data_IF_383667234868
#
_entry.id   IF_383667234868
#
_cell.length_a   1.000
_cell.length_b   1.000
_cell.length_c   1.000
_cell.angle_alpha   90.00
_cell.angle_beta   90.00
_cell.angle_gamma   90.00
#
_symmetry.space_group_name_H-M   'P 1'
#
loop_
_entity.id
_entity.type
_entity.pdbx_description
1 polymer ?
#
# COMPACT_ATOMS: atom_id res chain seq x y z
N UNK A 1 5.75 12.61 9.10
CA UNK A 1 4.68 12.54 9.25
C UNK A 1 3.20 13.86 8.62
N UNK A 2 3.71 14.79 9.51
CA UNK A 2 2.84 15.89 8.64
C UNK A 2 3.71 16.21 7.42
N UNK A 3 4.95 16.59 7.64
CA UNK A 3 5.34 16.83 6.59
C UNK A 3 5.69 15.96 5.30
N UNK A 4 5.26 14.74 5.18
CA UNK A 4 5.23 13.79 4.31
C UNK A 4 3.26 14.03 3.16
N UNK A 5 2.17 14.38 4.41
CA UNK A 5 1.17 14.82 4.02
C UNK A 5 1.23 15.68 3.49
N UNK A 6 1.69 17.19 4.11
CA UNK A 6 1.82 18.16 3.26
C UNK A 6 2.51 17.90 1.97
N UNK A 7 3.59 17.70 2.05
CA UNK A 7 4.22 17.45 0.93
C UNK A 7 3.83 16.42 -0.67
N UNK A 8 3.19 15.44 -0.29
CA UNK A 8 2.10 14.64 -0.70
C UNK A 8 0.87 15.41 -1.36
N UNK A 9 0.39 16.23 -0.85
CA UNK A 9 -1.10 16.88 -0.61
C UNK A 9 -0.40 18.09 -1.64
N UNK A 10 0.91 18.62 -1.79
CA UNK A 10 1.47 19.64 -2.79
C UNK A 10 1.86 19.12 -4.25
N UNK A 11 2.56 17.99 -4.31
CA UNK A 11 2.47 17.51 -5.20
C UNK A 11 1.61 16.44 -5.64
N UNK A 12 0.86 16.22 -5.39
CA UNK A 12 0.01 14.99 -5.64
C UNK A 12 -0.09 14.81 -7.49
N UNK A 13 -0.11 15.61 -8.02
CA UNK A 13 -0.26 15.73 -9.56
C UNK A 13 1.04 14.78 -10.27
N UNK A 14 2.22 15.39 -9.66
CA UNK A 14 3.88 15.47 -10.14
C UNK A 14 4.07 13.95 -9.71
N UNK A 15 3.54 12.92 -8.48
CA UNK A 15 3.87 11.99 -8.15
C UNK A 15 2.79 10.87 -8.70
N UNK A 16 1.64 11.39 -8.83
CA UNK A 16 0.55 10.83 -10.19
C UNK A 16 1.45 10.22 -11.33
N UNK A 17 1.37 11.08 -11.97
CA UNK A 17 2.02 11.00 -13.29
C UNK A 17 3.47 10.59 -13.31
N UNK A 18 4.21 11.40 -12.40
CA UNK A 18 5.65 10.18 -12.57
C UNK A 18 6.07 8.70 -12.28
N UNK A 19 4.57 8.63 -11.75
CA UNK A 19 4.35 6.72 -10.89
C UNK A 19 3.71 5.99 -12.32
N UNK A 20 3.22 6.44 -13.16
CA UNK A 20 1.99 6.17 -14.10
C UNK A 20 2.85 6.27 -15.50
N UNK A 21 3.40 7.59 -15.40
CA UNK A 21 3.97 7.83 -17.35
C UNK A 21 4.92 9.00 -16.68
N UNK A 22 6.51 8.05 -16.63
CA UNK A 22 7.53 9.20 -16.53
C UNK A 22 8.23 9.69 -17.84
N UNK A 23 7.86 9.04 -19.03
CA UNK A 23 7.86 9.77 -20.17
C UNK A 23 7.03 11.11 -20.87
N UNK A 24 5.98 10.77 -20.41
CA UNK A 24 4.87 11.64 -20.32
C UNK A 24 4.88 12.92 -19.38
N UNK A 25 5.25 12.68 -18.19
CA UNK A 25 5.57 13.47 -17.19
C UNK A 25 7.19 14.42 -17.32
N UNK A 26 8.68 13.83 -18.36
CA UNK A 26 9.34 14.31 -19.03
C UNK A 26 9.26 15.49 -20.10
N UNK A 27 7.98 15.46 -20.77
CA UNK A 27 7.81 16.05 -22.28
C UNK A 27 7.09 17.04 -21.62
N UNK A 28 6.54 16.68 -20.27
CA UNK A 28 5.74 18.47 -19.97
C UNK A 28 6.25 19.08 -18.83
N UNK A 29 7.99 18.72 -18.82
CA UNK A 29 8.80 19.79 -18.15
C UNK A 29 8.64 19.07 -16.83
N UNK A 30 8.35 17.80 -16.22
CA UNK A 30 8.66 17.89 -14.45
C UNK A 30 9.89 17.08 -14.45
N UNK A 31 10.66 17.32 -13.96
CA UNK A 31 12.12 16.78 -13.15
C UNK A 31 11.58 15.72 -12.58
N UNK A 32 11.14 14.73 -13.54
CA UNK A 32 10.86 13.38 -13.24
C UNK A 32 12.21 12.57 -11.77
N UNK A 33 13.41 13.14 -12.52
CA UNK A 33 14.29 12.47 -10.97
C UNK A 33 14.38 13.59 -9.61
N UNK A 34 14.10 14.70 -9.98
CA UNK A 34 13.57 15.52 -8.18
C UNK A 34 12.43 14.96 -7.42
N UNK A 35 11.26 14.96 -8.08
CA UNK A 35 10.11 14.35 -8.03
C UNK A 35 10.58 12.85 -7.07
N UNK A 36 11.30 11.85 -7.68
CA UNK A 36 11.31 10.48 -7.35
C UNK A 36 12.65 10.56 -6.32
N UNK A 37 13.74 11.28 -6.11
CA UNK A 37 14.30 11.24 -4.95
C UNK A 37 13.60 12.22 -3.67
N UNK A 38 13.02 13.23 -4.26
CA UNK A 38 10.98 14.12 -2.78
C UNK A 38 11.38 12.48 -2.51
N UNK A 39 10.32 11.84 -3.22
CA UNK A 39 9.56 10.29 -2.86
C UNK A 39 10.50 9.32 -1.89
N UNK A 40 11.64 8.86 -2.72
CA UNK A 40 12.58 8.48 -1.74
C UNK A 40 13.18 8.39 -0.47
N UNK A 41 13.15 10.61 -0.75
CA UNK A 41 13.48 11.00 0.85
C UNK A 41 12.51 11.03 1.52
N UNK A 42 11.35 11.23 1.25
CA UNK A 42 10.02 10.86 2.23
C UNK A 42 9.84 9.89 3.01
N UNK A 43 10.13 8.59 1.67
CA UNK A 43 9.88 6.93 2.38
C UNK A 43 11.38 6.46 3.54
N UNK A 44 12.20 7.04 3.05
CA UNK A 44 13.81 7.15 3.66
C UNK A 44 13.78 7.18 5.27
N UNK A 45 13.18 8.50 5.67
CA UNK A 45 13.24 9.47 6.48
C UNK A 45 11.77 8.95 7.21
N UNK A 46 10.73 8.39 6.90
CA UNK A 46 9.60 7.72 7.62
C UNK A 46 10.14 6.12 8.13
N UNK A 47 10.59 5.24 7.33
CA UNK A 47 10.57 4.46 7.47
C UNK A 47 11.84 3.80 8.44
N UNK A 48 12.89 4.81 8.44
CA UNK A 48 13.87 5.08 9.56
C UNK A 48 13.81 5.27 10.56
N UNK A 49 12.61 6.25 10.62
CA UNK A 49 12.02 7.13 11.87
C UNK A 49 10.59 5.58 12.14
N UNK A 50 9.81 5.27 11.92
CA UNK A 50 9.68 3.42 12.17
C UNK A 50 10.22 2.50 12.81
N UNK A 51 11.18 2.04 11.98
CA UNK A 51 12.23 1.10 12.47
C UNK A 51 12.46 1.27 14.05
N UNK A 52 12.63 2.43 14.28
CA UNK A 52 13.23 2.79 15.75
C UNK A 52 12.15 2.50 17.04
N UNK A 53 10.91 3.33 16.17
CA UNK A 53 9.97 2.72 17.46
C UNK A 53 9.28 1.45 17.50
N UNK A 54 8.50 0.88 16.49
CA UNK A 54 7.99 -0.56 16.57
C UNK A 54 8.98 -1.51 15.68
N UNK A 55 9.61 -1.60 15.16
CA UNK A 55 10.76 -2.40 14.59
C UNK A 55 10.74 -3.06 13.07
N UNK A 56 11.78 -3.13 12.12
CA UNK A 56 12.16 -3.58 10.99
C UNK A 56 10.68 -4.41 10.20
N UNK A 57 10.64 -5.66 11.15
CA UNK A 57 9.31 -6.75 10.71
C UNK A 57 8.03 -5.78 10.43
N UNK A 58 7.52 -4.92 11.23
CA UNK A 58 6.15 -4.46 11.13
C UNK A 58 6.19 -3.23 10.04
N UNK A 59 7.20 -2.46 9.98
CA UNK A 59 7.39 -1.36 9.04
C UNK A 59 7.22 -1.84 7.45
N UNK A 60 8.05 -2.87 7.43
CA UNK A 60 7.76 -3.79 6.04
C UNK A 60 7.00 -4.05 5.32
N UNK A 61 6.58 -5.10 6.47
CA UNK A 61 4.95 -5.51 6.68
C UNK A 61 3.72 -4.59 6.22
N UNK A 62 3.77 -3.49 7.04
CA UNK A 62 2.50 -2.27 6.42
C UNK A 62 3.14 -1.58 5.84
N UNK A 63 4.29 -1.31 5.02
CA UNK A 63 4.48 -0.63 3.77
C UNK A 63 4.11 -1.18 2.66
N UNK A 64 3.87 -2.74 2.74
CA UNK A 64 3.90 -2.99 1.49
C UNK A 64 2.01 -4.00 1.35
N UNK A 65 2.15 -4.69 2.51
CA UNK A 65 0.92 -5.38 2.49
C UNK A 65 -0.52 -4.63 2.40
N UNK A 66 -0.88 -3.66 2.88
CA UNK A 66 -2.42 -2.65 2.87
C UNK A 66 -1.76 -1.76 1.65
N UNK A 67 -0.94 -1.21 0.77
CA UNK A 67 -1.01 -0.95 -0.36
C UNK A 67 -1.15 -2.18 -1.53
N UNK A 68 -0.46 -3.24 -1.09
CA UNK A 68 -0.71 -4.16 -2.45
C UNK A 68 -2.62 -4.75 -2.10
N UNK A 69 -2.42 -4.70 -1.55
CA UNK A 69 -4.21 -5.54 -0.68
C UNK A 69 -5.24 -4.11 -1.58
N UNK A 70 -5.04 -2.71 -1.60
CA UNK A 70 -5.62 -1.85 -2.06
C UNK A 70 -5.22 -1.79 -3.29
N UNK A 71 -4.31 -1.76 -4.17
CA UNK A 71 -3.95 -2.29 -5.53
C UNK A 71 -4.58 -3.32 -5.82
N UNK A 72 -4.93 -4.10 -5.39
CA UNK A 72 -5.77 -5.47 -5.88
C UNK A 72 -7.68 -5.19 -5.84
N UNK A 73 -7.66 -3.59 -5.11
CA UNK A 73 -9.32 -3.47 -5.23
C UNK A 73 -9.61 -2.47 -5.75
N UNK A 74 -8.83 -1.28 -6.32
CA UNK A 74 -8.58 -0.48 -7.49
C UNK A 74 -7.81 0.14 -8.27
N UNK A 75 -7.97 0.81 -9.39
CA UNK A 75 -7.17 1.18 -10.21
C UNK A 75 -6.90 2.30 -9.81
N UNK A 76 -7.67 3.03 -8.86
CA UNK A 76 -7.84 4.89 -8.87
C UNK A 76 -6.75 5.26 -8.08
N UNK A 77 -5.45 5.71 -8.34
CA UNK A 77 -4.52 6.29 -7.41
C UNK A 77 -5.13 6.71 -5.87
N UNK A 78 -6.77 7.64 -6.58
CA UNK A 78 -6.65 8.39 -4.87
C UNK A 78 -7.35 7.59 -4.01
N UNK A 79 -8.12 6.78 -4.37
CA UNK A 79 -8.81 5.59 -4.02
C UNK A 79 -7.84 4.58 -3.37
N UNK A 80 -6.76 4.26 -4.12
CA UNK A 80 -5.75 3.60 -3.65
C UNK A 80 -5.16 3.77 -2.34
N UNK A 81 -4.77 5.41 -2.21
CA UNK A 81 -4.29 5.86 -1.27
C UNK A 81 -5.07 5.87 0.09
N UNK A 82 -6.13 6.09 0.28
CA UNK A 82 -7.29 6.12 1.27
C UNK A 82 -7.37 4.68 1.52
N UNK A 83 -7.45 3.71 0.64
CA UNK A 83 -8.11 2.37 1.06
C UNK A 83 -6.33 1.64 1.83
N UNK A 84 -5.89 1.65 1.33
CA UNK A 84 -4.77 1.57 2.11
C UNK A 84 -4.62 1.84 3.20
N UNK A 85 -4.56 3.51 3.70
CA UNK A 85 -3.93 3.44 4.75
C UNK A 85 -5.49 3.31 5.74
N UNK A 86 -6.86 2.93 5.44
CA UNK A 86 -7.70 2.70 5.76
C UNK A 86 -7.49 0.54 6.39
N UNK A 87 -7.09 -0.12 5.03
CA UNK A 87 -6.72 -1.07 5.47
C UNK A 87 -5.47 -1.02 6.72
N UNK A 88 -4.57 -0.35 6.76
CA UNK A 88 -3.77 -0.36 7.47
C UNK A 88 -3.96 -0.43 9.07
N UNK A 89 -5.01 1.07 9.36
CA UNK A 89 -5.74 0.74 10.41
C UNK A 89 -6.30 -0.82 10.66
N UNK A 90 -7.22 -0.89 10.07
CA UNK A 90 -7.75 -2.14 10.29
C UNK A 90 -7.20 -3.31 10.28
N UNK A 91 -5.64 -3.68 9.92
CA UNK A 91 -5.16 -4.62 10.43
C UNK A 91 -4.23 -4.49 11.36
N UNK A 92 -4.15 -3.13 11.99
CA UNK A 92 -3.26 -2.68 12.64
C UNK A 92 -4.13 -2.75 14.55
N UNK A 93 -5.27 -2.67 14.09
CA UNK A 93 -6.72 -2.65 15.00
C UNK A 93 -6.77 -4.24 15.43
N UNK A 94 -6.94 -5.31 14.57
CA UNK A 94 -6.99 -6.67 14.33
C UNK A 94 -5.95 -7.53 14.98
N UNK A 95 -4.33 -6.92 14.70
CA UNK A 95 -3.20 -7.67 14.85
C UNK A 95 -2.79 -7.11 16.43
N UNK A 96 -3.34 -6.36 16.77
CA UNK A 96 -3.27 -5.74 18.08
C UNK A 96 -3.82 -6.70 19.02
N UNK A 97 -4.94 -6.31 18.76
CA UNK A 97 -6.39 -7.60 19.73
C UNK A 97 -5.89 -8.64 19.77
N UNK A 98 -5.55 -9.18 18.87
CA UNK A 98 -5.33 -10.80 18.48
C UNK A 98 -3.86 -11.12 18.82
N UNK A 99 -2.73 -9.83 18.99
CA UNK A 99 -1.60 -10.13 19.98
C UNK A 99 -1.57 -10.42 21.30
N UNK A 100 -2.86 -8.79 21.49
CA UNK A 100 -2.76 -9.05 23.42
C UNK A 100 -3.54 -10.30 23.81
N UNK A 101 -4.62 -11.58 22.76
CA UNK A 101 -5.36 -12.41 23.20
C UNK A 101 -4.64 -13.25 23.31
N UNK A 102 -3.60 -14.02 22.43
CA UNK A 102 -2.71 -15.30 22.40
C UNK A 102 -1.41 -14.56 22.97
N UNK A 103 -1.57 -13.64 23.84
CA UNK A 103 0.23 -13.39 24.65
C UNK A 103 1.07 -13.94 23.77
N UNK A 104 1.27 -13.00 22.07
CA UNK A 104 2.26 -13.36 21.34
C UNK A 104 2.39 -11.67 21.09
N UNK A 105 3.98 -11.79 19.71
CA UNK A 105 5.06 -10.25 19.58
C UNK A 105 3.68 -9.55 18.71
N UNK A 106 3.30 -8.35 19.30
CA UNK A 106 2.18 -7.19 18.73
C UNK A 106 2.96 -7.23 17.48
N UNK A 107 4.00 -6.90 16.82
CA UNK A 107 4.66 -6.38 15.26
C UNK A 107 4.40 -7.83 14.81
N UNK A 108 4.61 -8.97 14.99
CA UNK A 108 4.34 -9.94 14.08
C UNK A 108 2.74 -10.36 14.45
N UNK A 109 2.18 -10.11 14.98
CA UNK A 109 0.59 -10.50 14.81
C UNK A 109 -0.17 -9.32 14.26
N UNK A 110 0.43 -7.81 13.83
CA UNK A 110 -0.17 -7.16 13.22
C UNK A 110 0.53 -7.44 11.38
N UNK A 111 1.84 -8.32 11.40
CA UNK A 111 1.90 -8.72 10.28
C UNK A 111 1.49 -9.69 9.78
N UNK A 112 1.21 -10.68 10.66
CA UNK A 112 0.23 -11.68 10.27
C UNK A 112 -1.28 -11.08 9.64
N UNK A 113 -1.79 -10.14 10.32
CA UNK A 113 -3.25 -9.73 10.35
C UNK A 113 -3.08 -9.39 8.67
N UNK A 114 -2.12 -8.33 8.32
CA UNK A 114 -1.72 -7.98 7.04
C UNK A 114 -1.63 -9.17 6.42
N UNK A 115 -1.12 -9.35 6.25
CA UNK A 115 -0.99 -10.39 5.37
C UNK A 115 -2.35 -11.25 5.27
N UNK A 116 -2.78 -12.05 6.49
CA UNK A 116 -4.32 -12.24 5.94
C UNK A 116 -5.19 -12.15 5.04
N UNK A 117 -5.36 -10.14 5.56
CA UNK A 117 -6.09 -9.65 4.67
C UNK A 117 -6.25 -9.41 3.30
N UNK A 118 -4.54 -9.27 2.90
CA UNK A 118 -4.29 -9.57 1.57
C UNK A 118 -4.63 -10.75 0.94
N UNK A 119 -4.10 -11.96 1.34
CA UNK A 119 -4.44 -13.74 1.13
C UNK A 119 -6.26 -13.43 0.85
N UNK A 120 -7.09 -13.10 1.65
CA UNK A 120 -8.53 -12.83 1.69
C UNK A 120 -8.68 -11.65 0.41
N UNK A 121 -8.24 -10.75 0.17
CA UNK A 121 -8.39 -9.54 -0.91
C UNK A 121 -7.98 -10.32 -2.07
N UNK A 122 -6.94 -11.33 -2.14
CA UNK A 122 -6.06 -11.69 -3.31
C UNK A 122 -7.04 -12.59 -3.90
N UNK A 123 -7.80 -13.74 -3.36
CA UNK A 123 -8.47 -15.19 -3.46
C UNK A 123 -9.62 -14.04 -3.79
N UNK A 124 -10.04 -12.73 -3.11
CA UNK A 124 -11.61 -12.48 -3.98
C UNK A 124 -11.67 -11.37 -4.56
N UNK A 125 -10.32 -10.97 -4.98
CA UNK A 125 -10.12 -9.83 -5.59
C UNK A 125 -10.99 -10.06 -7.66
N UNK A 126 -12.26 -9.02 -8.10
CA UNK A 126 -13.01 -9.25 -8.94
C UNK A 126 -11.73 -9.00 -10.02
N UNK A 127 -10.17 -8.62 -10.42
CA UNK A 127 -9.71 -7.85 -11.57
C UNK A 127 -8.47 -8.55 -11.64
N UNK A 128 -7.90 -9.85 -10.51
CA UNK A 128 -6.62 -10.30 -10.39
C UNK A 128 -6.78 -11.59 -9.94
N UNK A 129 -7.95 -11.95 -9.07
CA UNK A 129 -8.24 -13.08 -7.95
C UNK A 129 -8.30 -13.89 -8.68
N UNK A 130 -8.01 -15.26 -8.40
CA UNK A 130 -8.47 -16.96 -9.23
C UNK A 130 -9.81 -17.02 -9.46
N UNK A 131 -11.01 -16.33 -8.79
CA UNK A 131 -12.33 -16.76 -8.98
C UNK A 131 -12.93 -15.85 -10.32
N UNK A 132 -12.50 -14.87 -10.86
CA UNK A 132 -13.12 -13.91 -11.75
C UNK A 132 -12.00 -14.42 -12.97
N UNK A 133 -10.45 -15.18 -12.89
CA UNK A 133 -9.84 -16.08 -14.29
C UNK A 133 -11.30 -17.13 -14.46
N UNK A 134 -11.49 -17.96 -13.60
CA UNK A 134 -12.61 -19.21 -13.71
C UNK A 134 -13.87 -18.54 -14.10
N UNK A 135 -14.30 -17.21 -13.58
CA UNK A 135 -15.94 -16.94 -14.48
C UNK A 135 -15.45 -16.66 -15.98
N UNK A 136 -14.60 -15.78 -15.99
CA UNK A 136 -14.20 -15.30 -17.70
C UNK A 136 -13.76 -16.47 -18.50
N UNK A 137 -12.95 -17.31 -17.90
CA UNK A 137 -13.34 -18.45 -19.14
C UNK A 137 -14.07 -19.46 -19.02
N UNK A 138 -15.16 -19.32 -18.63
CA UNK A 138 -16.39 -19.97 -18.56
C UNK A 138 -17.42 -19.38 -20.06
N UNK A 139 -17.06 -17.91 -19.86
CA UNK A 139 -17.80 -17.31 -21.07
C UNK A 139 -16.89 -16.61 -21.81
N UNK A 140 -15.97 -17.47 -22.57
CA UNK A 140 -15.10 -18.16 -23.84
C UNK A 140 -15.37 -19.12 -24.60
N UNK A 141 -16.52 -20.30 -23.69
CA UNK A 141 -16.59 -21.59 -24.05
C UNK A 141 -18.14 -21.72 -24.53
N UNK A 142 -18.65 -20.55 -24.54
CA UNK A 142 -19.89 -20.87 -25.28
C UNK A 142 -20.15 -19.76 -26.99
#
# INVERSE_FOLDING_TARGET
MLLDILIIFLLFKEFKLTSFDPSMAAAIGIPVLAVHYILMGLVSVTTVSAFDSVGAILVVAMLIAPGATAYLLTDRYKVMLLLSGVIDVFDSIIGYYGAKMFDVSISGAMAVAAGLVFFIVWMLSPKYGLISRFLNQRLTEE
#
